data_IF_358897741952
#
_entry.id   IF_358897741952
#
_cell.length_a   1.000
_cell.length_b   1.000
_cell.length_c   1.000
_cell.angle_alpha   90.00
_cell.angle_beta   90.00
_cell.angle_gamma   90.00
#
_symmetry.space_group_name_H-M   'P 1'
#
loop_
_entity.id
_entity.type
_entity.pdbx_description
1 polymer ?
#
# COMPACT_ATOMS: atom_id res chain seq x y z
N UNK A 1 -0.08 -14.84 -1.83
CA UNK A 1 -1.25 -13.72 -2.23
C UNK A 1 -2.20 -13.72 -1.40
N UNK A 2 -2.29 -12.55 -0.87
CA UNK A 2 -4.15 -12.65 0.19
C UNK A 2 -5.23 -12.93 -0.64
N UNK A 3 -5.66 -14.05 -0.45
CA UNK A 3 -7.05 -14.17 -1.52
C UNK A 3 -8.04 -13.52 -0.85
N UNK A 4 -8.07 -12.94 -1.82
CA UNK A 4 -9.57 -12.11 -1.80
C UNK A 4 -10.96 -13.04 -1.42
N UNK A 5 -10.71 -14.16 -0.74
CA UNK A 5 -12.18 -15.28 -1.03
C UNK A 5 -12.57 -14.17 0.67
N UNK A 6 -12.91 -13.28 1.39
CA UNK A 6 -13.14 -13.15 2.74
C UNK A 6 -14.12 -11.69 2.69
N UNK A 7 -14.85 -11.09 1.55
CA UNK A 7 -15.25 -9.73 1.83
C UNK A 7 -16.08 -9.64 3.17
N UNK A 8 -16.45 -10.74 3.41
CA UNK A 8 -17.40 -10.73 4.96
C UNK A 8 -16.60 -10.33 6.14
N UNK A 9 -15.24 -10.45 6.01
CA UNK A 9 -14.39 -10.32 6.99
C UNK A 9 -13.42 -9.28 7.08
N UNK A 10 -13.81 -7.72 6.51
CA UNK A 10 -13.38 -6.67 6.32
C UNK A 10 -13.56 -6.03 7.75
N UNK A 11 -12.39 -5.63 8.40
CA UNK A 11 -12.67 -5.00 9.17
C UNK A 11 -13.20 -3.53 8.68
N UNK A 12 -13.76 -2.93 9.76
CA UNK A 12 -14.71 -1.22 9.44
C UNK A 12 -15.44 -1.32 7.66
N UNK A 13 -16.45 -2.49 7.48
CA UNK A 13 -16.37 -2.65 5.88
C UNK A 13 -17.89 -1.42 5.72
N UNK A 14 -18.19 -1.52 6.51
CA UNK A 14 -19.60 -0.22 6.25
C UNK A 14 -18.74 1.71 5.69
N UNK A 15 -17.60 1.70 6.43
CA UNK A 15 -17.36 2.79 6.65
C UNK A 15 -16.15 2.72 5.71
N UNK A 16 -15.52 2.00 5.25
CA UNK A 16 -14.44 1.43 3.72
C UNK A 16 -15.78 1.68 2.67
N UNK A 17 -16.69 1.34 2.51
CA UNK A 17 -17.87 1.00 1.43
C UNK A 17 -18.41 2.46 1.56
N UNK A 18 -18.29 3.10 2.27
CA UNK A 18 -18.95 5.03 2.16
C UNK A 18 -17.55 5.56 1.70
N UNK A 19 -16.63 5.66 1.85
CA UNK A 19 -15.05 5.85 1.66
C UNK A 19 -15.16 5.23 -0.78
N UNK A 20 -15.31 4.32 -0.62
CA UNK A 20 -15.00 3.86 -1.81
C UNK A 20 -16.01 4.37 -2.87
N UNK A 21 -17.04 4.53 -2.19
CA UNK A 21 -18.41 5.49 -3.19
C UNK A 21 -17.97 6.92 -3.32
N UNK A 22 -17.48 7.84 -1.81
CA UNK A 22 -16.86 8.87 -2.32
C UNK A 22 -15.57 8.88 -3.48
N UNK A 23 -15.23 8.22 -3.19
CA UNK A 23 -13.74 8.15 -4.35
C UNK A 23 -14.37 8.12 -5.91
N UNK A 24 -15.28 7.26 -6.23
CA UNK A 24 -15.92 6.43 -7.06
C UNK A 24 -16.60 7.76 -7.81
N UNK A 25 -16.77 8.37 -7.04
CA UNK A 25 -18.15 10.25 -7.86
C UNK A 25 -16.90 11.00 -8.30
N UNK A 26 -15.97 10.78 -8.24
CA UNK A 26 -14.44 11.55 -8.93
C UNK A 26 -14.08 11.36 -10.81
N UNK A 27 -14.77 9.88 -10.31
CA UNK A 27 -13.88 9.17 -11.70
C UNK A 27 -15.04 10.21 -12.87
N UNK A 28 -13.37 10.46 -14.02
CA UNK A 28 -14.64 11.29 -15.41
C UNK A 28 -14.16 10.52 -16.33
N UNK A 29 -14.40 10.97 -17.41
CA UNK A 29 -14.43 10.05 -18.65
C UNK A 29 -12.69 10.83 -19.11
N UNK A 30 -12.15 9.53 -19.55
CA UNK A 30 -10.97 9.65 -20.18
C UNK A 30 -9.61 9.82 -18.92
N UNK A 31 -10.17 9.48 -17.64
CA UNK A 31 -9.04 10.07 -16.69
C UNK A 31 -8.08 8.92 -16.66
N UNK A 32 -6.80 8.62 -16.26
CA UNK A 32 -5.96 7.91 -16.20
C UNK A 32 -5.64 7.94 -14.50
N UNK A 33 -6.26 6.65 -14.06
CA UNK A 33 -5.84 7.09 -12.51
C UNK A 33 -4.91 5.67 -11.55
N UNK A 34 -4.15 6.21 -10.76
CA UNK A 34 -3.46 5.05 -10.14
C UNK A 34 -4.49 4.64 -8.97
N UNK A 35 -4.36 3.21 -9.22
CA UNK A 35 -5.66 2.33 -8.13
C UNK A 35 -4.46 1.85 -7.33
N UNK A 36 -4.46 2.15 -5.70
CA UNK A 36 -4.12 1.85 -4.92
C UNK A 36 -4.46 0.17 -4.48
N UNK A 37 -3.73 -0.45 -3.46
CA UNK A 37 -3.91 -2.06 -2.85
C UNK A 37 -4.37 -1.79 -1.29
N UNK A 38 -4.76 -3.40 -1.15
CA UNK A 38 -5.52 -2.95 0.40
C UNK A 38 -6.98 -3.36 0.02
N UNK A 39 -7.54 -3.72 1.32
CA UNK A 39 -8.92 -3.72 1.19
C UNK A 39 -9.88 -2.47 1.20
N UNK A 40 -9.45 -1.11 1.56
CA UNK A 40 -10.30 -0.14 0.91
C UNK A 40 -10.11 0.28 -0.07
N UNK A 41 -8.62 0.08 -0.49
CA UNK A 41 -8.62 0.48 -2.42
C UNK A 41 -8.94 -1.05 -3.07
N UNK A 42 -9.51 -1.79 -2.62
CA UNK A 42 -10.39 -3.57 -3.08
C UNK A 42 -11.89 -2.84 -3.03
N UNK A 43 -12.42 -2.19 -2.13
CA UNK A 43 -13.98 -1.52 -2.48
C UNK A 43 -13.96 -0.45 -3.32
N UNK A 44 -12.77 0.31 -3.25
CA UNK A 44 -13.04 1.34 -4.10
C UNK A 44 -13.16 1.23 -5.51
N UNK A 45 -11.90 0.29 -6.16
CA UNK A 45 -12.13 -0.39 -7.29
C UNK A 45 -13.67 -1.00 -8.03
N UNK A 46 -14.25 -1.72 -6.60
CA UNK A 46 -15.27 -2.38 -7.25
C UNK A 46 -16.27 -1.24 -7.14
N UNK A 47 -16.41 0.01 -6.34
CA UNK A 47 -17.68 0.85 -7.14
C UNK A 47 -16.96 1.54 -8.46
N UNK A 48 -15.82 1.86 -8.47
CA UNK A 48 -15.54 2.54 -10.03
C UNK A 48 -15.62 1.70 -10.71
N UNK A 49 -15.57 0.55 -10.84
CA UNK A 49 -15.88 -0.47 -11.85
C UNK A 49 -17.48 -0.41 -12.30
N UNK A 50 -18.07 -0.41 -11.13
CA UNK A 50 -19.51 -0.45 -10.92
C UNK A 50 -20.14 0.67 -11.98
N UNK A 51 -19.36 2.12 -11.33
CA UNK A 51 -19.78 3.39 -11.93
C UNK A 51 -19.35 3.81 -13.41
N UNK A 52 -17.85 3.40 -13.70
CA UNK A 52 -17.85 3.24 -15.38
C UNK A 52 -18.96 2.66 -15.86
N UNK A 53 -19.44 1.07 -15.62
CA UNK A 53 -20.34 0.46 -16.48
C UNK A 53 -21.63 1.07 -16.21
N UNK A 54 -22.29 1.91 -15.67
CA UNK A 54 -23.73 2.53 -15.19
C UNK A 54 -23.46 3.45 -16.31
N UNK A 55 -22.36 4.42 -16.19
CA UNK A 55 -22.24 6.01 -17.14
C UNK A 55 -21.61 5.78 -18.26
N UNK A 56 -21.43 4.65 -18.31
CA UNK A 56 -20.39 4.29 -19.86
C UNK A 56 -19.16 5.11 -19.96
N UNK A 57 -18.50 5.20 -18.79
CA UNK A 57 -17.11 5.76 -18.60
C UNK A 57 -15.86 5.07 -19.08
N UNK A 58 -15.21 5.91 -20.29
CA UNK A 58 -13.64 5.01 -20.25
C UNK A 58 -12.83 5.66 -19.27
N UNK A 59 -11.77 4.71 -18.61
CA UNK A 59 -10.61 4.88 -17.77
C UNK A 59 -9.37 4.26 -18.21
N UNK A 60 -8.46 4.88 -17.65
CA UNK A 60 -7.56 3.44 -17.49
C UNK A 60 -6.79 2.99 -16.19
N UNK A 61 -6.56 2.52 -15.57
CA UNK A 61 -5.79 2.26 -14.35
C UNK A 61 -4.30 1.78 -14.36
N UNK A 62 -3.60 2.73 -13.29
CA UNK A 62 -2.53 2.44 -12.88
C UNK A 62 -2.19 1.31 -11.59
N UNK A 63 -2.45 -0.08 -11.79
CA UNK A 63 -2.66 -0.41 -10.63
C UNK A 63 -1.29 -0.59 -9.65
N UNK A 64 -1.05 -0.74 -8.20
CA UNK A 64 -0.43 -0.96 -7.35
C UNK A 64 0.30 -2.76 -6.88
N UNK A 65 -0.74 -3.54 -7.37
CA UNK A 65 -0.20 -4.84 -7.26
C UNK A 65 -0.87 -5.58 -8.39
N UNK A 66 -0.62 -6.68 -8.84
CA UNK A 66 -0.74 -8.14 -9.41
C UNK A 66 -2.17 -8.33 -8.81
N UNK A 67 -2.55 -8.18 -7.68
CA UNK A 67 -3.76 -8.48 -6.98
C UNK A 67 -4.73 -7.51 -7.50
N UNK A 68 -4.79 -6.02 -7.82
CA UNK A 68 -5.73 -5.17 -8.01
C UNK A 68 -5.82 -5.09 -9.80
N UNK A 69 -4.66 -5.38 -10.21
CA UNK A 69 -4.46 -5.55 -11.52
C UNK A 69 -5.62 -6.75 -12.04
N UNK A 70 -5.40 -7.66 -11.58
CA UNK A 70 -6.08 -8.91 -11.88
C UNK A 70 -8.02 -8.02 -11.68
N UNK A 71 -8.28 -8.21 -10.47
CA UNK A 71 -9.18 -7.03 -10.36
C UNK A 71 -9.99 -6.47 -11.18
N UNK A 72 -9.10 -5.31 -11.74
CA UNK A 72 -9.53 -4.25 -12.92
C UNK A 72 -9.35 -5.02 -14.16
N UNK A 73 -8.59 -6.47 -14.68
CA UNK A 73 -9.08 -6.84 -15.37
C UNK A 73 -10.39 -7.65 -15.76
N UNK A 74 -10.90 -8.13 -13.95
CA UNK A 74 -12.25 -8.96 -14.29
C UNK A 74 -13.29 -7.51 -14.36
N UNK A 75 -12.81 -6.77 -14.07
CA UNK A 75 -13.96 -5.40 -14.15
C UNK A 75 -14.11 -4.72 -15.30
N UNK A 76 -13.95 -5.22 -16.48
CA UNK A 76 -12.99 -4.97 -17.53
C UNK A 76 -12.47 -3.60 -17.74
N UNK A 77 -11.64 -2.72 -16.64
CA UNK A 77 -11.23 -1.71 -16.27
C UNK A 77 -9.96 -1.62 -17.53
N UNK A 78 -9.23 -1.00 -18.48
CA UNK A 78 -8.28 -1.35 -19.18
C UNK A 78 -6.73 -0.67 -18.11
N UNK A 79 -5.97 -1.52 -18.53
CA UNK A 79 -4.95 -0.84 -17.74
C UNK A 79 -3.90 -0.60 -17.86
N UNK A 80 -3.07 0.16 -17.74
CA UNK A 80 -1.68 0.40 -18.12
C UNK A 80 -0.61 0.66 -17.38
N UNK A 81 0.58 1.68 -17.36
CA UNK A 81 1.39 1.23 -16.47
C UNK A 81 2.24 3.14 -16.43
N UNK A 82 3.15 3.54 -15.96
CA UNK A 82 3.65 4.44 -15.60
C UNK A 82 4.79 4.93 -16.42
N UNK A 83 5.42 3.67 -17.29
CA UNK A 83 6.33 4.09 -18.53
C UNK A 83 5.79 4.20 -19.63
N UNK A 84 4.17 3.99 -19.78
CA UNK A 84 3.48 4.44 -20.91
C UNK A 84 2.75 6.02 -20.67
N UNK A 85 1.91 5.83 -19.31
CA UNK A 85 0.77 7.10 -19.38
C UNK A 85 1.63 7.74 -17.68
N UNK A 86 0.68 9.04 -17.49
CA UNK A 86 1.16 9.76 -16.26
C UNK A 86 -0.42 9.63 -15.18
N UNK A 87 -0.69 9.00 -14.37
CA UNK A 87 -2.25 9.06 -13.64
C UNK A 87 -2.57 10.49 -13.34
N UNK A 88 -3.71 11.32 -13.42
CA UNK A 88 -4.12 12.05 -13.13
C UNK A 88 -4.30 12.65 -11.79
N UNK A 89 -4.52 11.51 -11.28
CA UNK A 89 -4.83 11.23 -9.77
C UNK A 89 -4.62 9.89 -9.18
N UNK A 90 -4.21 9.39 -8.14
CA UNK A 90 -4.52 8.40 -7.23
C UNK A 90 -5.17 8.27 -6.23
N UNK A 91 -5.75 7.01 -5.60
CA UNK A 91 -6.18 7.04 -4.38
C UNK A 91 -5.61 5.72 -3.84
N UNK A 92 -5.83 5.93 -2.70
CA UNK A 92 -5.00 4.54 -1.51
C UNK A 92 -5.38 4.55 -0.30
N UNK A 93 -4.99 3.54 0.38
CA UNK A 93 -5.20 3.17 2.00
C UNK A 93 -4.01 3.63 2.90
N UNK A 94 -4.37 3.65 3.98
CA UNK A 94 -3.13 3.87 4.62
C UNK A 94 -3.19 3.10 6.02
N UNK A 95 -2.18 2.15 6.70
CA UNK A 95 -1.95 1.65 8.06
C UNK A 95 -2.28 2.40 9.19
N UNK A 96 -1.33 4.07 9.34
CA UNK A 96 -1.56 5.35 9.85
C UNK A 96 -1.50 6.17 9.17
N UNK A 97 -2.10 7.29 9.75
CA UNK A 97 -2.22 8.58 9.31
C UNK A 97 -2.16 9.61 10.78
N UNK A 98 -1.11 10.55 10.64
CA UNK A 98 -0.89 11.30 12.48
C UNK A 98 -1.73 12.36 11.54
N UNK A 99 -1.82 13.46 13.19
CA UNK A 99 -2.24 14.82 12.46
C UNK A 99 -1.81 16.02 11.51
N UNK A 100 -0.94 15.77 11.10
CA UNK A 100 0.30 16.37 9.94
C UNK A 100 0.08 15.69 8.87
N UNK A 101 -0.46 14.58 8.57
CA UNK A 101 -1.06 13.89 7.39
C UNK A 101 0.24 13.04 6.95
N UNK A 102 1.61 12.12 8.01
CA UNK A 102 2.66 11.59 7.43
C UNK A 102 1.83 10.21 7.69
N UNK A 103 1.99 9.07 6.85
CA UNK A 103 1.45 8.25 6.91
C UNK A 103 2.94 6.91 7.17
N UNK A 104 2.14 5.55 8.10
CA UNK A 104 2.40 4.38 7.63
C UNK A 104 1.56 3.60 6.78
N UNK A 105 2.37 3.32 5.49
CA UNK A 105 1.57 1.90 4.21
C UNK A 105 2.52 1.07 3.99
N UNK A 106 1.92 -0.18 3.53
CA UNK A 106 2.91 -1.31 3.41
C UNK A 106 2.49 -2.56 3.79
N UNK A 107 1.59 -2.26 4.69
CA UNK A 107 1.02 -3.70 5.27
C UNK A 107 0.60 -5.14 4.38
N UNK A 108 0.60 -4.28 2.81
CA UNK A 108 -0.06 -4.96 2.12
C UNK A 108 0.66 -5.43 1.06
N UNK A 109 2.30 -4.98 1.39
CA UNK A 109 3.56 -5.10 0.54
C UNK A 109 3.52 -4.19 -0.84
N UNK A 110 2.97 -3.71 -0.86
CA UNK A 110 3.12 -2.85 -2.33
C UNK A 110 3.60 -1.76 -1.99
N UNK A 111 4.05 -0.91 -1.05
CA UNK A 111 4.37 0.50 -1.25
C UNK A 111 5.43 1.05 -2.03
N UNK A 112 6.25 -0.33 -2.69
CA UNK A 112 7.17 0.98 -3.99
C UNK A 112 6.53 1.50 -4.85
N UNK A 113 5.81 1.09 -5.47
CA UNK A 113 4.59 0.80 -6.28
C UNK A 113 3.24 1.49 -5.89
N UNK A 114 2.48 1.43 -4.61
CA UNK A 114 1.71 2.45 -3.75
C UNK A 114 2.93 4.22 -4.28
N UNK A 115 3.97 4.30 -3.62
CA UNK A 115 5.10 5.56 -3.66
C UNK A 115 4.65 6.06 -5.28
N UNK A 116 5.25 5.17 -6.03
CA UNK A 116 5.51 5.77 -7.05
C UNK A 116 4.05 6.36 -8.04
N UNK A 117 3.07 5.81 -7.88
CA UNK A 117 1.61 6.39 -8.34
C UNK A 117 1.89 7.60 -7.80
N UNK A 118 1.83 7.47 -6.76
CA UNK A 118 1.61 8.80 -5.74
C UNK A 118 2.63 9.83 -6.32
N UNK A 119 4.00 9.70 -6.07
CA UNK A 119 4.83 10.60 -6.74
C UNK A 119 4.23 11.25 -8.11
N UNK A 120 3.83 10.31 -8.92
CA UNK A 120 3.60 11.16 -10.45
C UNK A 120 2.32 11.40 -11.03
N UNK A 121 0.85 11.40 -9.57
CA UNK A 121 -0.09 11.58 -9.81
C UNK A 121 -0.02 13.25 -9.47
N UNK A 122 -1.18 13.74 -10.10
CA UNK A 122 -1.05 15.56 -9.65
C UNK A 122 -1.94 15.62 -8.16
N UNK A 123 -3.11 14.62 -8.27
CA UNK A 123 -3.40 14.69 -6.86
C UNK A 123 -3.60 13.08 -5.95
N UNK A 124 -3.34 13.36 -4.91
CA UNK A 124 -3.22 12.17 -4.30
C UNK A 124 -4.40 12.40 -2.66
N UNK A 125 -5.19 10.87 -2.96
CA UNK A 125 -6.74 10.53 -2.41
C UNK A 125 -5.81 9.62 -1.29
N UNK A 126 -6.28 9.81 -0.15
CA UNK A 126 -5.95 8.86 1.21
C UNK A 126 -7.29 8.40 1.24
N UNK A 127 -7.62 7.28 1.41
CA UNK A 127 -8.84 6.90 1.85
C UNK A 127 -8.58 5.80 3.37
N UNK A 128 -9.47 6.60 4.38
CA UNK A 128 -8.90 5.65 5.74
C UNK A 128 -10.01 5.94 6.20
N UNK A 129 -10.61 4.63 7.42
CA UNK A 129 -11.68 4.42 8.30
C UNK A 129 -10.91 4.85 9.46
N UNK A 130 -12.12 5.18 10.72
CA UNK A 130 -11.48 5.65 11.76
C UNK A 130 -10.14 4.95 12.49
N UNK A 131 -10.13 3.95 12.56
CA UNK A 131 -9.11 3.49 13.36
C UNK A 131 -7.57 3.51 12.29
N UNK A 132 -7.78 4.42 11.20
CA UNK A 132 -6.57 3.99 10.92
C UNK A 132 -5.48 5.89 11.40
N UNK A 133 -6.44 6.56 12.19
CA UNK A 133 -5.86 7.87 12.70
C UNK A 133 -5.08 7.64 14.30
N UNK A 134 -3.57 8.20 14.38
CA UNK A 134 -2.49 7.92 15.35
C UNK A 134 -2.60 9.14 16.17
N UNK A 135 -2.10 9.30 17.44
CA UNK A 135 -1.00 10.21 17.58
C UNK A 135 0.46 10.70 17.03
N UNK A 136 0.81 9.65 17.12
CA UNK A 136 2.30 9.87 16.20
C UNK A 136 2.13 8.24 15.56
N UNK A 137 3.06 8.54 14.38
CA UNK A 137 3.28 7.50 13.46
C UNK A 137 3.98 5.73 14.39
N UNK A 138 3.82 4.93 14.46
CA UNK A 138 4.19 3.66 14.68
C UNK A 138 3.61 3.01 16.26
N UNK A 139 2.73 3.20 16.24
CA UNK A 139 1.45 3.03 17.56
C UNK A 139 1.55 2.04 17.20
N UNK A 140 0.44 1.39 15.99
CA UNK A 140 -0.19 0.35 15.83
C UNK A 140 0.65 -0.36 14.45
N UNK A 141 1.84 -0.43 14.27
CA UNK A 141 1.91 -0.46 13.23
C UNK A 141 3.70 -0.59 13.27
N UNK A 142 4.35 -1.45 12.43
CA UNK A 142 5.33 -1.29 12.45
C UNK A 142 5.72 -0.49 10.88
N UNK A 143 7.01 -0.31 10.43
CA UNK A 143 7.79 0.54 9.51
C UNK A 143 8.20 -0.70 8.72
N UNK A 144 7.09 -1.15 7.62
CA UNK A 144 7.64 -1.96 6.36
C UNK A 144 9.07 -1.21 5.64
N UNK A 145 9.87 -2.12 5.28
CA UNK A 145 11.02 -2.10 4.19
C UNK A 145 11.61 -3.28 3.41
N UNK A 146 10.95 -2.79 2.21
CA UNK A 146 11.21 -3.60 0.74
C UNK A 146 12.63 -3.10 0.78
N UNK A 147 13.30 -4.75 0.66
CA UNK A 147 15.08 -4.62 0.32
C UNK A 147 15.06 -5.84 -0.83
N UNK A 148 15.77 -5.44 -1.58
CA UNK A 148 16.86 -6.50 -2.67
C UNK A 148 16.90 -8.58 -1.75
N UNK A 149 17.03 -8.41 -1.84
CA UNK A 149 17.39 -10.39 -1.51
C UNK A 149 18.51 -10.18 -0.54
N UNK A 150 19.69 -10.51 -2.05
CA UNK A 150 20.76 -10.41 -1.61
C UNK A 150 21.40 -9.14 -0.37
N UNK A 151 20.67 -8.30 0.02
CA UNK A 151 20.79 -7.32 0.59
C UNK A 151 20.59 -7.69 2.20
N UNK A 152 19.50 -8.67 2.43
CA UNK A 152 19.00 -8.32 3.00
C UNK A 152 19.83 -8.73 5.01
N UNK A 153 20.44 -9.27 5.27
CA UNK A 153 21.23 -9.20 6.47
C UNK A 153 21.93 -7.56 6.47
N UNK A 154 23.17 -6.66 5.38
CA UNK A 154 22.85 -5.45 5.83
C UNK A 154 22.26 -4.44 5.81
N UNK A 155 20.76 -5.14 5.11
CA UNK A 155 19.89 -4.05 5.45
C UNK A 155 19.29 -3.67 6.95
N UNK A 156 19.57 -5.26 7.55
CA UNK A 156 18.88 -5.46 8.70
C UNK A 156 19.64 -4.72 9.73
N UNK A 157 20.89 -4.60 9.96
CA UNK A 157 22.22 -4.31 10.54
C UNK A 157 22.46 -2.89 10.51
N UNK A 158 22.10 -2.13 9.38
CA UNK A 158 21.84 -1.04 8.88
C UNK A 158 20.69 -0.52 9.33
N UNK A 159 19.44 -1.13 9.59
CA UNK A 159 18.38 -0.82 9.94
C UNK A 159 18.06 -0.57 11.68
N UNK A 160 19.02 -1.51 12.11
CA UNK A 160 19.24 -1.61 13.40
C UNK A 160 20.30 -0.72 13.73
N UNK A 161 21.18 -0.04 12.93
CA UNK A 161 21.70 0.84 13.71
C UNK A 161 21.43 2.37 13.61
N UNK A 162 20.48 2.53 13.07
CA UNK A 162 19.43 3.46 12.82
C UNK A 162 18.31 3.65 14.08
N UNK A 163 18.76 2.52 14.98
CA UNK A 163 18.11 2.81 16.53
C UNK A 163 16.66 1.97 16.64
N UNK A 164 16.55 0.94 15.23
CA UNK A 164 15.11 0.41 15.44
C UNK A 164 15.03 -0.71 16.73
N UNK A 165 14.31 -0.95 17.77
CA UNK A 165 14.06 -1.49 19.00
C UNK A 165 13.75 -3.35 18.37
N UNK A 166 12.74 -3.00 17.18
CA UNK A 166 13.00 -4.56 17.28
C UNK A 166 12.81 -4.75 15.85
N UNK A 167 13.66 -5.77 14.69
CA UNK A 167 13.21 -6.53 13.47
C UNK A 167 12.52 -7.42 13.07
N UNK A 168 11.66 -7.70 12.54
CA UNK A 168 10.76 -9.31 11.87
C UNK A 168 10.77 -8.98 10.63
N UNK A 169 11.55 -10.13 9.87
CA UNK A 169 11.22 -10.14 8.80
C UNK A 169 9.87 -11.30 8.23
N UNK A 170 9.03 -10.34 7.51
CA UNK A 170 7.92 -11.02 7.20
C UNK A 170 7.83 -12.32 6.52
N UNK A 171 7.24 -13.52 6.98
CA UNK A 171 7.00 -14.42 6.46
C UNK A 171 5.86 -14.56 6.00
N UNK A 172 5.35 -15.83 4.96
CA UNK A 172 4.43 -16.21 4.32
C UNK A 172 3.43 -16.97 5.47
N UNK A 173 1.85 -16.11 5.17
CA UNK A 173 1.43 -17.53 6.26
C UNK A 173 1.12 -18.75 5.82
N UNK A 174 1.35 -19.76 6.12
CA UNK A 174 1.19 -21.02 6.13
C UNK A 174 -0.57 -21.21 5.82
N UNK A 175 -0.99 -21.55 4.88
CA UNK A 175 -2.41 -22.00 5.21
C UNK A 175 -2.85 -23.46 5.53
N UNK A 176 -1.76 -24.14 5.59
CA UNK A 176 -2.20 -25.35 6.20
C UNK A 176 -1.16 -26.22 7.65
N UNK A 177 -1.91 -25.87 8.44
CA UNK A 177 -1.47 -26.40 9.69
C UNK A 177 -1.28 -28.02 9.56
N UNK A 178 0.10 -28.12 9.08
CA UNK A 178 0.51 -29.74 9.06
C UNK A 178 1.53 -30.42 8.65
N UNK A 179 2.39 -29.74 8.91
CA UNK A 179 3.49 -30.26 8.62
C UNK A 179 4.61 -29.60 9.48
N UNK A 180 5.52 -30.32 10.68
CA UNK A 180 6.57 -29.48 11.65
C UNK A 180 8.02 -29.80 11.35
N UNK A 181 7.97 -29.68 9.94
CA UNK A 181 9.64 -29.15 9.24
C UNK A 181 9.34 -28.58 8.00
N UNK A 182 8.28 -27.69 7.76
CA UNK A 182 8.77 -26.15 6.93
C UNK A 182 9.31 -25.15 7.88
N UNK A 183 10.65 -25.04 6.81
CA UNK A 183 11.56 -23.54 6.96
C UNK A 183 10.44 -22.90 6.90
N UNK A 184 10.22 -21.67 7.81
CA UNK A 184 9.47 -20.29 7.60
C UNK A 184 10.28 -19.73 6.43
N UNK A 185 9.55 -19.38 5.06
CA UNK A 185 9.55 -19.12 4.06
C UNK A 185 9.63 -17.41 3.88
N UNK A 186 10.60 -16.60 4.54
CA UNK A 186 10.15 -15.33 3.93
C UNK A 186 9.38 -14.76 2.86
N UNK A 187 8.52 -14.10 3.35
CA UNK A 187 7.11 -13.27 1.97
C UNK A 187 7.93 -12.58 1.10
N UNK A 188 7.87 -12.68 -0.27
CA UNK A 188 7.88 -12.52 -1.94
C UNK A 188 7.07 -11.11 -1.60
N UNK A 189 7.38 -10.32 -2.05
CA UNK A 189 6.59 -8.84 -3.02
C UNK A 189 6.58 -8.95 -4.47
N UNK A 190 5.60 -8.83 -4.84
CA UNK A 190 5.03 -8.61 -6.14
C UNK A 190 6.43 -8.00 -7.36
N UNK A 191 7.27 -7.20 -6.48
CA UNK A 191 9.07 -7.09 -6.89
C UNK A 191 9.63 -7.71 -7.07
N UNK A 192 9.49 -9.00 -6.57
CA UNK A 192 10.70 -9.90 -6.22
C UNK A 192 11.49 -9.47 -4.71
N UNK A 193 11.41 -8.75 -3.85
CA UNK A 193 12.26 -8.66 -3.07
C UNK A 193 11.46 -9.12 -1.84
N UNK A 194 11.84 -8.85 -0.49
CA UNK A 194 11.41 -8.87 0.68
C UNK A 194 10.89 -8.11 1.68
N UNK A 195 10.42 -8.04 2.79
CA UNK A 195 9.72 -7.44 3.88
C UNK A 195 10.67 -7.30 4.91
N UNK A 196 11.31 -6.25 5.82
CA UNK A 196 11.49 -6.41 7.03
C UNK A 196 11.07 -5.09 7.62
N UNK A 197 9.68 -5.52 8.68
CA UNK A 197 9.23 -5.23 9.78
C UNK A 197 10.20 -4.67 10.99
N UNK A 198 10.04 -2.43 11.11
CA UNK A 198 10.76 -2.44 11.67
C UNK A 198 10.19 -1.66 12.86
N UNK A 199 10.11 -1.67 14.11
CA UNK A 199 9.84 -0.51 15.23
C UNK A 199 10.54 -0.11 15.42
N UNK A 200 10.61 1.24 15.77
CA UNK A 200 11.45 2.52 16.53
C UNK A 200 10.15 3.13 17.54
N UNK A 201 11.10 3.82 18.67
CA UNK A 201 10.28 4.48 19.81
C UNK A 201 10.22 5.79 19.48
N UNK A 202 10.86 6.72 18.80
CA UNK A 202 10.56 7.82 17.69
C UNK A 202 10.50 7.79 16.42
N UNK A 203 9.82 8.75 15.68
CA UNK A 203 10.11 8.54 13.74
C UNK A 203 10.47 10.15 13.72
N UNK A 204 11.65 10.31 13.06
CA UNK A 204 11.60 11.93 13.21
C UNK A 204 11.68 11.93 11.72
N UNK A 205 11.31 12.96 11.09
CA UNK A 205 11.46 13.02 9.89
C UNK A 205 12.20 12.40 8.51
N UNK A 206 13.69 12.81 9.27
CA UNK A 206 14.35 12.39 8.18
C UNK A 206 14.95 10.60 8.11
N UNK A 207 13.74 9.89 9.39
CA UNK A 207 14.02 8.56 8.95
C UNK A 207 13.69 7.88 7.26
N UNK A 208 12.77 8.45 7.30
CA UNK A 208 12.26 7.87 5.70
C UNK A 208 13.60 7.84 4.55
N UNK A 209 14.04 9.44 4.71
CA UNK A 209 15.72 9.36 4.08
C UNK A 209 16.08 8.52 4.00
N UNK A 210 16.79 8.53 5.39
CA UNK A 210 17.94 7.53 6.12
C UNK A 210 17.64 6.30 6.10
N UNK A 211 16.81 5.55 5.71
CA UNK A 211 16.31 4.50 5.32
C UNK A 211 16.82 3.97 4.16
N UNK A 212 16.32 5.71 3.26
CA UNK A 212 16.44 5.03 1.69
C UNK A 212 17.64 4.76 0.99
N UNK A 213 18.80 5.31 1.52
CA UNK A 213 20.18 5.67 1.94
C UNK A 213 20.50 4.33 2.02
N UNK A 214 20.09 3.35 2.16
CA UNK A 214 20.23 2.05 2.69
C UNK A 214 20.91 1.40 1.35
N UNK A 215 22.10 0.97 1.01
CA UNK A 215 22.34 0.06 -0.13
C UNK A 215 21.55 -1.06 -0.24
N UNK A 216 20.80 -1.40 -0.88
CA UNK A 216 19.20 -2.52 -1.01
C UNK A 216 17.86 -2.52 -0.39
N UNK A 217 18.16 -1.57 0.06
CA UNK A 217 16.48 -1.04 0.66
C UNK A 217 15.74 -0.02 -0.97
N UNK A 218 14.85 -0.97 -1.45
CA UNK A 218 14.10 -0.47 -2.26
C UNK A 218 12.80 0.39 -2.20
N UNK A 219 12.22 0.68 -1.13
CA UNK A 219 11.34 1.45 -0.50
C UNK A 219 10.82 0.85 1.08
N UNK A 220 10.58 2.47 1.78
CA UNK A 220 10.04 2.41 3.12
C UNK A 220 8.41 3.10 3.23
N UNK A 221 7.89 2.12 4.06
CA UNK A 221 6.12 2.39 4.24
C UNK A 221 6.19 3.32 4.96
N UNK A 222 7.15 4.59 5.41
CA UNK A 222 6.87 5.78 5.70
C UNK A 222 7.13 6.58 4.50
N UNK A 223 5.73 7.62 4.67
CA UNK A 223 5.23 8.27 3.47
C UNK A 223 5.42 9.80 3.99
N UNK A 224 6.56 10.86 4.48
CA UNK A 224 6.62 12.10 5.17
C UNK A 224 6.44 12.82 4.40
N UNK A 225 5.75 14.11 4.37
CA UNK A 225 5.39 15.25 3.88
C UNK A 225 5.04 15.05 2.58
N UNK A 226 4.29 14.06 2.58
CA UNK A 226 3.66 14.02 0.72
C UNK A 226 2.38 15.10 0.76
N UNK A 227 2.48 15.39 -0.33
CA UNK A 227 1.01 16.23 -0.51
C UNK A 227 -0.13 15.41 -0.77
N UNK A 228 -1.26 15.14 0.17
CA UNK A 228 -2.38 14.59 0.14
C UNK A 228 -3.54 15.04 0.49
N UNK A 229 -4.75 14.68 0.16
CA UNK A 229 -6.46 14.87 0.23
C UNK A 229 -6.42 13.59 1.20
N UNK A 230 -7.11 13.92 2.41
CA UNK A 230 -7.60 12.62 2.87
C UNK A 230 -9.20 12.69 3.05
N UNK A 231 -9.47 11.33 2.34
CA UNK A 231 -11.32 11.07 2.71
C UNK A 231 -11.06 10.34 3.58
N UNK A 232 -12.12 10.90 5.03
CA UNK A 232 -12.89 9.85 6.04
C UNK A 232 -14.64 9.91 5.82
#
# INVERSE_FOLDING_TARGET
>A
MIGWKQTEQIEHKEEKEKLAKKIAERVKEGEIIGFGSGTTSYLATLAIGRKIKEEGLHIKAIPTSDAIESLCKKLEIPVTSLEQETPNWCFDGADEVDSQGNMIKGMGAAMFREKLNMVNSRENYILIDSSKRVDKLGEKHPIPIECEKRAANYVLEKVKALGAKKLEWRYQENQEEESSNQLDTKFVTDNGNYILHAWFDEIPSSLEKDLKQIVGVIETGLFIGYPIHIIQ
#
